data_IF_273579560005
#
_entry.id   IF_273579560005
#
_cell.length_a   1.000
_cell.length_b   1.000
_cell.length_c   1.000
_cell.angle_alpha   90.00
_cell.angle_beta   90.00
_cell.angle_gamma   90.00
#
_symmetry.space_group_name_H-M   'P 1'
#
loop_
_entity.id
_entity.type
_entity.pdbx_description
1 polymer ?
#
# COMPACT_ATOMS: atom_id res chain seq x y z
N UNK A 1 1.05 -3.68 -21.32
CA UNK A 1 -0.20 -3.18 -20.29
C UNK A 1 -0.20 -4.27 -18.93
N UNK A 2 0.55 -4.96 -18.55
CA UNK A 2 0.53 -5.80 -17.68
C UNK A 2 1.21 -5.44 -16.80
N UNK A 3 2.60 -4.91 -16.93
CA UNK A 3 3.88 -4.42 -15.94
C UNK A 3 3.23 -2.97 -15.45
N UNK A 4 2.21 -2.04 -16.14
CA UNK A 4 1.65 -1.07 -16.08
C UNK A 4 0.46 -1.06 -15.14
N UNK A 5 -0.22 -1.92 -15.39
CA UNK A 5 -1.59 -2.44 -14.45
C UNK A 5 -0.96 -3.05 -12.95
N UNK A 6 -0.26 -3.79 -13.06
CA UNK A 6 0.69 -4.16 -11.65
C UNK A 6 1.09 -2.95 -10.96
N UNK A 7 2.18 -1.76 -11.82
CA UNK A 7 2.54 -0.99 -11.27
C UNK A 7 1.88 -0.09 -10.59
N UNK A 8 -0.07 0.32 -11.43
CA UNK A 8 -0.42 0.95 -10.85
C UNK A 8 -1.38 0.74 -9.46
N UNK A 9 -1.72 -0.54 -9.56
CA UNK A 9 -2.13 -1.28 -8.53
C UNK A 9 -1.33 -1.31 -7.40
N UNK A 10 -0.13 -1.26 -7.43
CA UNK A 10 0.85 -1.69 -6.24
C UNK A 10 0.88 -0.05 -5.54
N UNK A 11 1.19 1.02 -6.10
CA UNK A 11 1.08 2.50 -5.81
C UNK A 11 0.06 2.49 -4.63
N UNK A 12 -1.42 2.57 -4.92
CA UNK A 12 -2.21 2.65 -3.66
C UNK A 12 -2.32 1.73 -2.62
N UNK A 13 -1.61 0.54 -3.11
CA UNK A 13 -1.18 -0.65 -2.22
C UNK A 13 -0.69 0.17 -0.96
N UNK A 14 0.78 0.52 -1.46
CA UNK A 14 1.87 0.94 -0.79
C UNK A 14 1.38 2.20 0.21
N UNK A 15 0.91 3.05 -0.31
CA UNK A 15 0.06 4.14 0.13
C UNK A 15 -0.56 3.91 1.49
N UNK A 16 -1.90 2.71 1.37
CA UNK A 16 -2.56 2.10 2.20
C UNK A 16 -1.90 1.31 3.29
N UNK A 17 -0.91 0.94 3.13
CA UNK A 17 -0.05 -0.36 3.66
C UNK A 17 0.88 0.75 4.89
N UNK A 18 1.46 1.99 4.32
CA UNK A 18 2.19 3.06 4.91
C UNK A 18 1.15 3.61 5.83
N UNK A 19 -0.08 4.09 5.62
CA UNK A 19 -1.44 4.93 6.65
C UNK A 19 -1.62 3.25 7.41
N UNK A 20 -2.08 2.63 7.45
CA UNK A 20 -2.18 1.29 8.50
C UNK A 20 -0.68 1.04 9.52
N UNK A 21 0.36 1.51 9.02
CA UNK A 21 1.80 1.55 9.39
C UNK A 21 1.39 3.25 10.79
N UNK A 22 1.64 4.21 9.76
CA UNK A 22 1.09 5.03 10.74
C UNK A 22 0.40 5.26 11.47
N UNK A 23 -0.95 5.00 11.79
CA UNK A 23 -1.99 4.64 12.45
C UNK A 23 -1.96 3.54 13.40
N UNK A 24 -1.01 2.39 13.69
CA UNK A 24 -0.79 1.68 14.43
C UNK A 24 0.28 1.67 15.06
N UNK A 25 1.26 3.06 14.62
CA UNK A 25 2.12 3.97 16.01
C UNK A 25 1.36 4.99 16.42
N UNK A 26 2.38 5.00 18.04
CA UNK A 26 1.90 5.82 18.93
C UNK A 26 2.13 7.23 18.90
N UNK A 27 2.55 7.70 17.45
CA UNK A 27 3.73 9.22 16.94
C UNK A 27 2.85 9.81 16.40
N UNK A 28 3.05 11.12 16.41
CA UNK A 28 2.56 12.14 15.58
C UNK A 28 3.23 11.66 14.01
N UNK A 29 2.13 10.95 13.42
CA UNK A 29 2.95 10.75 11.46
C UNK A 29 2.94 11.88 10.72
N UNK A 30 2.15 13.22 11.09
CA UNK A 30 2.59 14.42 10.76
C UNK A 30 3.89 14.91 10.61
N UNK A 31 4.37 14.39 11.67
CA UNK A 31 5.88 14.93 12.04
C UNK A 31 6.85 14.41 11.19
N UNK A 32 6.28 13.24 10.16
CA UNK A 32 7.53 12.11 9.80
C UNK A 32 6.93 12.26 7.90
N UNK A 33 6.29 12.97 7.48
CA UNK A 33 5.36 12.88 6.48
C UNK A 33 6.65 12.79 5.02
N UNK A 34 7.42 13.11 4.96
CA UNK A 34 8.64 12.87 4.09
C UNK A 34 9.27 11.51 4.29
N UNK A 35 9.63 10.96 5.67
CA UNK A 35 9.83 9.75 5.58
C UNK A 35 9.17 8.53 5.39
N UNK A 36 7.93 8.71 5.25
CA UNK A 36 6.57 8.18 4.65
C UNK A 36 5.98 8.22 3.63
N UNK A 37 6.63 9.70 2.75
CA UNK A 37 6.83 9.40 1.31
C UNK A 37 7.54 8.59 0.73
N UNK A 38 9.47 8.78 1.39
CA UNK A 38 10.13 8.05 1.22
C UNK A 38 9.67 6.47 1.02
N UNK A 39 9.17 5.91 2.00
CA UNK A 39 8.93 4.28 2.25
C UNK A 39 7.92 4.02 1.32
N UNK A 40 6.69 4.79 0.74
CA UNK A 40 5.61 4.37 0.05
C UNK A 40 6.65 4.20 -1.29
N UNK A 41 6.98 5.58 -1.37
CA UNK A 41 8.15 5.35 -2.94
C UNK A 41 9.10 3.75 -3.26
N UNK A 42 9.48 3.64 -1.42
CA UNK A 42 10.40 2.35 -1.71
C UNK A 42 9.50 0.81 -1.63
N UNK A 43 8.34 1.05 -0.82
CA UNK A 43 7.52 0.05 -0.96
C UNK A 43 6.82 -0.14 -2.56
N UNK A 44 6.65 0.60 -3.53
CA UNK A 44 6.14 0.53 -4.17
C UNK A 44 6.81 -0.10 -5.37
N UNK A 45 7.80 0.58 -5.61
CA UNK A 45 9.20 -0.09 -5.77
C UNK A 45 9.59 -1.22 -5.62
N UNK A 46 9.71 -1.91 -4.57
CA UNK A 46 9.59 -2.98 -4.28
C UNK A 46 8.69 -3.97 -5.13
N UNK A 47 7.48 -3.85 -4.87
CA UNK A 47 5.84 -4.68 -5.31
C UNK A 47 6.14 -4.72 -6.52
N UNK A 48 6.74 -3.30 -7.36
CA UNK A 48 6.37 -3.21 -8.88
C UNK A 48 7.91 -4.24 -9.41
N UNK A 49 9.16 -4.23 -8.12
CA UNK A 49 10.33 -5.14 -8.48
C UNK A 49 9.66 -6.92 -8.86
N UNK A 50 8.94 -7.12 -7.38
CA UNK A 50 8.91 -8.95 -6.81
C UNK A 50 7.97 -8.72 -8.43
N UNK A 51 6.77 -7.80 -8.61
CA UNK A 51 5.87 -8.66 -9.43
C UNK A 51 6.31 -8.75 -11.05
N UNK A 52 7.40 -8.28 -11.50
CA UNK A 52 7.76 -8.83 -12.60
C UNK A 52 8.98 -9.98 -12.41
N UNK A 53 9.11 -10.65 -11.58
CA UNK A 53 9.63 -12.03 -11.16
C UNK A 53 8.60 -13.48 -11.59
N UNK A 54 7.58 -12.82 -11.42
CA UNK A 54 6.47 -13.68 -11.62
C UNK A 54 6.37 -13.75 -13.40
N UNK A 55 6.56 -15.13 -13.96
CA UNK A 55 5.93 -15.56 -15.30
C UNK A 55 4.52 -15.42 -15.33
N UNK A 56 3.82 -15.57 -14.17
CA UNK A 56 2.37 -15.84 -14.23
C UNK A 56 2.08 -14.80 -13.86
N UNK A 57 1.06 -13.88 -14.78
CA UNK A 57 0.32 -12.59 -14.26
C UNK A 57 -1.01 -12.50 -13.38
N UNK A 58 -1.28 -13.48 -13.31
CA UNK A 58 -2.63 -13.17 -12.96
C UNK A 58 -2.90 -13.44 -11.30
N UNK A 59 -1.80 -14.45 -10.74
CA UNK A 59 -1.81 -14.46 -9.10
C UNK A 59 -1.64 -13.26 -8.50
N UNK A 60 -0.53 -12.80 -9.25
CA UNK A 60 -0.14 -11.10 -8.93
C UNK A 60 -0.77 -10.10 -9.05
N UNK A 61 -1.31 -9.80 -10.05
CA UNK A 61 -2.88 -9.11 -10.10
C UNK A 61 -3.95 -9.07 -9.27
N UNK A 62 -4.81 -10.68 -8.97
CA UNK A 62 -5.36 -10.96 -8.21
C UNK A 62 -4.70 -10.81 -6.92
N UNK A 63 -3.47 -10.84 -6.30
CA UNK A 63 -3.29 -10.71 -5.27
C UNK A 63 -2.83 -8.90 -4.80
N UNK A 64 -2.60 -8.31 -5.62
CA UNK A 64 -2.78 -6.86 -5.43
C UNK A 64 -3.88 -6.06 -5.43
N UNK A 65 -5.38 -6.84 -6.01
CA UNK A 65 -6.70 -6.01 -6.13
C UNK A 65 -6.77 -6.72 -4.57
N UNK A 66 -6.69 -8.23 -4.34
CA UNK A 66 -7.14 -8.31 -2.43
C UNK A 66 -6.14 -7.33 -1.84
N UNK A 67 -5.05 -7.38 -1.61
CA UNK A 67 -4.88 -6.49 -1.25
C UNK A 67 -4.90 -5.02 -1.08
N UNK A 68 -5.43 -4.11 -2.07
CA UNK A 68 -5.79 -3.40 -2.00
C UNK A 68 -7.10 -2.69 -1.64
N UNK A 69 -8.22 -4.31 -1.71
CA UNK A 69 -9.24 -4.45 -0.86
C UNK A 69 -9.18 -4.39 0.56
N UNK A 70 -8.39 -5.66 0.67
CA UNK A 70 -8.14 -5.43 2.34
C UNK A 70 -7.73 -4.47 3.16
N UNK A 71 -6.36 -3.70 2.65
CA UNK A 71 -5.77 -2.55 3.41
C UNK A 71 -6.77 -1.71 3.36
N UNK A 72 -7.39 -0.88 2.34
CA UNK A 72 -8.70 -0.19 2.33
C UNK A 72 -9.93 0.17 3.06
N UNK A 73 -10.35 -1.48 3.52
CA UNK A 73 -11.25 -1.94 4.36
C UNK A 73 -10.38 -1.83 6.06
N UNK A 74 -9.53 -1.92 6.41
CA UNK A 74 -9.12 -1.90 7.38
C UNK A 74 -8.30 -0.30 7.81
N UNK A 75 -8.05 0.67 6.61
CA UNK A 75 -8.05 1.94 6.97
C UNK A 75 -9.25 2.78 8.04
N UNK A 76 -10.73 1.94 7.59
CA UNK A 76 -11.90 2.66 8.15
C UNK A 76 -11.70 2.22 9.48
N UNK A 77 -11.07 1.16 10.05
CA UNK A 77 -11.22 1.15 11.32
C UNK A 77 -10.07 1.65 11.91
N UNK A 78 -8.98 2.58 11.02
CA UNK A 78 -8.08 3.48 12.05
C UNK A 78 -8.68 5.16 12.28
N UNK A 79 -8.14 5.68 13.12
CA UNK A 79 -8.43 7.21 13.81
C UNK A 79 -8.09 7.81 12.23
N UNK A 80 -7.31 7.21 11.48
CA UNK A 80 -6.88 8.74 10.13
C UNK A 80 -8.35 8.62 9.25
N UNK A 81 -9.55 7.47 8.99
CA UNK A 81 -10.51 7.38 8.45
C UNK A 81 -11.56 7.45 8.85
N UNK A 82 -12.15 7.58 10.62
CA UNK A 82 -13.10 7.62 11.43
C UNK A 82 -13.15 6.50 12.14
N UNK A 83 -12.11 5.44 12.11
CA UNK A 83 -12.90 4.31 13.04
C UNK A 83 -12.34 4.41 14.43
N UNK A 84 -12.09 5.99 15.50
CA UNK A 84 -11.88 6.35 16.33
C UNK A 84 -12.81 6.81 16.86
N UNK A 85 -14.19 6.27 16.53
CA UNK A 85 -15.27 6.86 17.49
C UNK A 85 -15.59 6.10 18.63
#
# INVERSE_FOLDING_TARGET
MRVLAVVLLSLPLSVMLVGLLAAALPVPWSSWLVLMLLLVVALWMVLGLLSTLSERAWPVMAGLVAGNGVAALLLQTTSLYGGGS
#
